data_IF_027753277739
#
_entry.id   IF_027753277739
#
_cell.length_a   1.000
_cell.length_b   1.000
_cell.length_c   1.000
_cell.angle_alpha   90.00
_cell.angle_beta   90.00
_cell.angle_gamma   90.00
#
_symmetry.space_group_name_H-M   'P 1'
#
loop_
_entity.id
_entity.type
_entity.pdbx_description
1 polymer ?
#
# COMPACT_ATOMS: atom_id res chain seq x y z
N UNK A 1 -3.11 -12.02 -3.93
CA UNK A 1 -3.19 -12.96 -3.38
C UNK A 1 -4.57 -12.99 -2.45
N UNK A 2 -5.60 -11.61 -2.20
CA UNK A 2 -6.32 -11.30 -1.77
C UNK A 2 -7.62 -11.75 -2.85
N UNK A 3 -7.61 -10.92 -3.56
CA UNK A 3 -8.81 -10.83 -4.48
C UNK A 3 -8.87 -12.15 -5.29
N UNK A 4 -7.84 -12.62 -6.16
CA UNK A 4 -7.57 -13.53 -6.79
C UNK A 4 -7.34 -15.40 -5.87
N UNK A 5 -6.97 -14.83 -5.13
CA UNK A 5 -6.65 -16.21 -4.37
C UNK A 5 -7.61 -17.01 -2.91
N UNK A 6 -8.76 -15.45 -2.68
CA UNK A 6 -9.44 -15.59 -1.45
C UNK A 6 -8.49 -15.46 -0.09
N UNK A 7 -7.24 -15.33 0.14
CA UNK A 7 -6.44 -15.20 1.11
C UNK A 7 -7.04 -13.87 2.08
N UNK A 8 -7.24 -14.34 3.02
CA UNK A 8 -7.57 -13.76 3.96
C UNK A 8 -6.49 -13.02 4.89
N UNK A 9 -6.57 -11.78 5.58
CA UNK A 9 -5.64 -11.15 6.43
C UNK A 9 -5.31 -10.48 7.66
N UNK A 10 -4.75 -10.59 8.06
CA UNK A 10 -4.52 -9.88 10.00
C UNK A 10 -4.10 -8.65 9.68
N UNK A 11 -4.64 -7.65 10.50
CA UNK A 11 -3.95 -6.04 10.43
C UNK A 11 -3.66 -5.83 11.99
N UNK A 12 -2.30 -5.62 12.43
CA UNK A 12 -1.69 -5.89 13.36
C UNK A 12 -2.28 -4.19 13.97
N UNK A 13 -2.55 -3.68 15.05
CA UNK A 13 -2.50 -2.64 15.65
C UNK A 13 -3.18 -1.47 15.28
N UNK A 14 -3.01 -0.39 15.20
CA UNK A 14 -3.70 1.08 14.52
C UNK A 14 -4.09 1.57 16.12
N UNK A 15 -5.02 2.80 16.11
CA UNK A 15 -5.43 3.66 17.09
C UNK A 15 -6.46 2.37 17.84
N UNK A 16 -6.28 2.93 19.35
CA UNK A 16 -7.21 2.31 19.97
C UNK A 16 -8.52 2.55 20.34
N UNK A 17 -9.08 2.14 18.82
CA UNK A 17 -10.21 2.71 18.36
C UNK A 17 -11.02 1.63 17.74
N UNK A 18 -12.48 1.18 18.14
CA UNK A 18 -13.03 -0.07 17.80
C UNK A 18 -13.34 0.11 16.25
N UNK A 19 -13.47 -1.30 16.58
CA UNK A 19 -13.41 -1.70 14.39
C UNK A 19 -12.14 -2.10 13.56
N UNK A 20 -12.97 -2.95 12.56
CA UNK A 20 -11.25 -3.24 11.65
C UNK A 20 -10.66 -2.12 11.12
N UNK A 21 -9.39 -2.04 10.72
CA UNK A 21 -8.59 -1.66 9.74
C UNK A 21 -8.21 -1.77 8.53
N UNK A 22 -7.28 -0.81 7.71
CA UNK A 22 -6.89 -1.44 6.56
C UNK A 22 -5.75 -2.62 6.83
N UNK A 23 -5.41 -3.52 5.84
CA UNK A 23 -4.60 -4.14 5.82
C UNK A 23 -3.54 -4.10 5.50
N UNK A 24 -3.30 -3.26 4.68
CA UNK A 24 -2.08 -2.68 3.87
C UNK A 24 -2.12 -1.41 4.29
N UNK A 25 -1.21 -0.83 4.86
CA UNK A 25 -0.89 0.86 5.12
C UNK A 25 -0.69 1.08 3.84
N UNK A 26 -0.55 2.69 4.19
CA UNK A 26 0.27 3.44 2.88
C UNK A 26 -0.88 3.77 1.47
N UNK A 27 -0.55 4.13 0.60
CA UNK A 27 -1.15 4.22 -1.20
C UNK A 27 -1.02 2.92 -2.14
N UNK A 28 -2.19 2.63 -1.84
CA UNK A 28 -2.21 1.57 -3.25
C UNK A 28 -2.11 2.09 -4.48
N UNK A 29 -0.90 1.68 -4.75
CA UNK A 29 -0.50 2.47 -5.87
C UNK A 29 -0.39 1.62 -7.11
N UNK A 30 0.02 1.88 -8.24
CA UNK A 30 -0.07 1.23 -9.27
C UNK A 30 1.37 1.12 -10.12
N UNK A 31 1.73 2.33 -10.75
CA UNK A 31 3.14 2.26 -11.12
C UNK A 31 3.38 3.45 -10.50
N UNK A 32 4.55 3.33 -9.53
CA UNK A 32 5.51 4.54 -9.19
C UNK A 32 7.19 4.87 -9.97
N UNK A 33 7.10 6.03 -10.09
CA UNK A 33 8.47 6.69 -10.73
C UNK A 33 9.10 7.79 -9.76
N UNK A 34 10.53 6.95 -9.46
CA UNK A 34 11.56 7.83 -8.79
C UNK A 34 11.14 9.07 -9.65
N UNK A 35 11.77 10.35 -8.61
CA UNK A 35 12.14 11.51 -9.20
C UNK A 35 13.17 11.40 -10.32
N UNK A 36 14.42 10.57 -9.93
CA UNK A 36 15.45 10.36 -10.91
C UNK A 36 15.14 9.92 -12.26
N UNK A 37 13.53 8.95 -12.20
CA UNK A 37 13.52 8.30 -14.04
C UNK A 37 12.94 9.45 -14.56
N UNK A 38 11.99 10.22 -13.57
CA UNK A 38 11.17 11.37 -14.27
C UNK A 38 12.32 12.35 -14.77
N UNK A 39 13.40 12.43 -14.32
CA UNK A 39 14.23 13.54 -14.82
C UNK A 39 14.91 12.78 -16.31
N UNK A 40 15.08 11.50 -15.96
CA UNK A 40 16.03 10.93 -17.09
C UNK A 40 15.19 10.57 -18.30
N UNK A 41 13.56 10.74 -17.88
CA UNK A 41 12.59 10.54 -19.07
C UNK A 41 12.57 11.96 -19.96
N UNK A 42 12.57 13.15 -19.14
CA UNK A 42 12.55 14.26 -19.13
C UNK A 42 13.68 14.70 -20.40
N UNK A 43 14.60 14.43 -19.95
CA UNK A 43 15.78 14.34 -20.52
C UNK A 43 15.70 13.62 -22.14
N UNK A 44 15.15 12.36 -22.16
CA UNK A 44 14.81 12.25 -23.34
C UNK A 44 14.30 12.37 -24.36
N UNK A 45 12.89 12.75 -23.45
CA UNK A 45 11.94 13.66 -24.59
C UNK A 45 12.65 14.95 -25.45
N UNK A 46 13.53 15.71 -24.87
CA UNK A 46 13.96 16.81 -25.47
C UNK A 46 14.65 16.92 -26.97
N UNK A 47 14.74 15.58 -27.19
CA UNK A 47 15.28 15.04 -28.67
C UNK A 47 14.32 15.41 -29.58
N UNK A 48 12.55 15.19 -29.25
CA UNK A 48 11.56 15.13 -29.88
C UNK A 48 10.83 16.55 -29.47
N UNK A 49 10.96 17.28 -28.31
CA UNK A 49 10.34 18.20 -27.96
C UNK A 49 10.40 19.94 -28.88
N UNK A 50 8.88 20.47 -28.79
CA UNK A 50 9.32 21.91 -29.31
C UNK A 50 9.98 22.63 -28.11
N UNK A 51 10.55 23.66 -28.78
CA UNK A 51 11.53 24.61 -28.18
C UNK A 51 10.73 24.90 -26.96
N UNK A 52 9.47 25.38 -26.57
CA UNK A 52 8.64 26.10 -25.49
C UNK A 52 8.71 24.51 -24.72
N UNK A 53 8.46 23.45 -25.18
CA UNK A 53 8.73 22.44 -24.54
C UNK A 53 9.77 21.76 -23.24
N UNK A 54 10.96 21.90 -24.42
CA UNK A 54 12.75 21.90 -24.06
C UNK A 54 13.09 22.37 -22.74
N UNK A 55 12.32 24.26 -23.20
CA UNK A 55 12.66 25.36 -21.96
C UNK A 55 11.96 24.84 -20.77
N UNK A 56 11.15 24.14 -20.64
CA UNK A 56 10.48 23.14 -19.13
C UNK A 56 11.38 22.02 -18.78
N UNK A 57 11.67 21.14 -20.21
CA UNK A 57 12.09 20.09 -19.43
C UNK A 57 13.42 20.12 -18.93
N UNK A 58 14.12 21.37 -19.74
CA UNK A 58 15.45 21.52 -19.19
C UNK A 58 16.19 22.28 -17.86
N UNK A 59 14.64 22.67 -17.75
CA UNK A 59 14.79 23.27 -16.11
C UNK A 59 14.62 22.42 -14.94
N UNK A 60 14.22 21.19 -15.29
CA UNK A 60 14.59 19.91 -14.03
C UNK A 60 15.78 19.18 -13.33
N UNK A 61 15.91 19.02 -12.99
CA UNK A 61 17.13 18.82 -12.10
C UNK A 61 17.59 17.83 -10.90
N UNK A 62 18.32 16.99 -10.92
CA UNK A 62 18.87 16.37 -9.98
C UNK A 62 18.26 16.64 -8.52
N UNK A 63 18.06 17.78 -7.84
CA UNK A 63 18.95 18.05 -6.85
C UNK A 63 17.26 17.37 -5.35
N UNK A 64 15.86 17.10 -6.23
CA UNK A 64 15.09 16.84 -5.40
C UNK A 64 15.36 15.20 -5.15
N UNK A 65 15.83 14.90 -6.04
CA UNK A 65 16.22 13.14 -5.78
C UNK A 65 17.47 13.00 -4.91
N UNK A 66 18.53 13.95 -4.75
CA UNK A 66 19.70 14.33 -4.43
C UNK A 66 19.34 14.25 -2.49
N UNK A 67 18.29 15.41 -2.58
CA UNK A 67 18.02 15.46 -1.39
C UNK A 67 17.00 14.94 -0.30
N UNK A 68 16.52 14.02 -0.95
CA UNK A 68 15.11 12.97 -0.43
C UNK A 68 15.92 11.38 -0.21
N UNK A 69 15.90 10.53 0.86
CA UNK A 69 15.71 9.42 1.03
C UNK A 69 14.82 8.63 0.07
N UNK A 70 13.81 9.32 -0.32
CA UNK A 70 12.80 8.48 -0.90
C UNK A 70 12.13 9.25 -1.56
N UNK A 71 12.05 9.69 -2.74
CA UNK A 71 10.68 10.85 -3.66
C UNK A 71 10.92 9.80 -4.85
N UNK A 72 9.21 9.56 -5.17
CA UNK A 72 8.07 8.81 -5.81
C UNK A 72 7.00 9.58 -6.25
N UNK A 73 6.54 9.37 -7.48
CA UNK A 73 5.36 9.94 -7.75
C UNK A 73 4.59 8.49 -8.28
N UNK A 74 3.12 8.37 -8.00
CA UNK A 74 3.03 7.61 -8.59
C UNK A 74 2.20 8.04 -9.97
N UNK A 75 2.85 7.31 -10.88
CA UNK A 75 2.39 7.88 -12.12
C UNK A 75 0.81 7.00 -13.09
N UNK A 76 0.52 6.41 -12.30
CA UNK A 76 -0.43 5.30 -12.74
C UNK A 76 -1.77 4.78 -11.73
N UNK A 77 -2.68 4.99 -12.01
CA UNK A 77 -4.01 4.89 -11.08
C UNK A 77 -4.05 3.28 -11.40
N UNK A 78 -4.56 2.16 -10.75
CA UNK A 78 -5.16 1.09 -10.75
C UNK A 78 -6.46 1.28 -10.42
N UNK A 79 -7.05 0.45 -11.82
CA UNK A 79 -9.00 0.46 -11.03
C UNK A 79 -8.93 -0.94 -10.74
N UNK A 80 -9.66 -0.77 -9.99
CA UNK A 80 -9.94 -2.53 -9.08
C UNK A 80 -11.59 -2.79 -9.88
N UNK A 81 -11.51 -4.12 -9.83
CA UNK A 81 -12.91 -4.61 -10.91
C UNK A 81 -14.16 -4.30 -9.93
N UNK A 82 -14.15 -4.00 -8.53
CA UNK A 82 -15.43 -3.68 -8.03
C UNK A 82 -15.13 -2.12 -8.43
N UNK A 83 -14.70 -1.10 -9.07
CA UNK A 83 -14.52 0.27 -9.21
C UNK A 83 -14.76 0.51 -10.97
N UNK A 84 -15.29 -0.52 -11.64
CA UNK A 84 -15.24 -0.23 -12.79
C UNK A 84 -16.30 0.65 -13.53
N UNK A 85 -17.27 0.70 -12.66
CA UNK A 85 -18.80 1.36 -13.03
C UNK A 85 -17.97 2.75 -12.88
N UNK A 86 -17.38 2.95 -11.47
CA UNK A 86 -17.32 4.86 -11.29
C UNK A 86 -16.03 5.32 -11.20
N UNK A 87 -14.90 4.57 -11.25
CA UNK A 87 -13.94 4.86 -11.50
C UNK A 87 -12.93 5.09 -10.61
N UNK A 88 -13.34 4.57 -9.63
CA UNK A 88 -12.51 4.78 -8.48
C UNK A 88 -11.37 4.46 -8.37
N UNK A 89 -10.24 5.17 -8.33
CA UNK A 89 -9.02 5.16 -7.87
C UNK A 89 -8.79 3.59 -6.91
N UNK A 90 -8.01 2.87 -6.97
CA UNK A 90 -7.61 1.93 -5.98
C UNK A 90 -6.90 2.57 -4.34
N UNK A 91 -6.27 3.63 -4.76
CA UNK A 91 -5.53 4.45 -3.55
C UNK A 91 -6.13 5.05 -2.58
N UNK A 92 -7.67 5.53 -3.01
CA UNK A 92 -8.48 5.99 -2.05
C UNK A 92 -9.57 4.66 -2.20
N UNK A 93 -10.11 3.82 -2.36
CA UNK A 93 -10.52 2.50 -1.85
C UNK A 93 -9.93 2.02 -0.73
N UNK A 94 -10.76 2.00 0.37
CA UNK A 94 -9.99 1.25 2.02
C UNK A 94 -11.30 0.38 2.07
N UNK A 95 -10.37 -1.37 2.52
CA UNK A 95 -10.03 -1.82 2.25
C UNK A 95 -9.59 -2.87 3.80
N UNK A 96 -10.80 -3.00 4.78
CA UNK A 96 -10.65 -3.45 5.87
C UNK A 96 -9.94 -4.56 5.50
N UNK A 97 -8.91 -5.27 6.94
CA UNK A 97 -8.89 -7.13 6.85
C UNK A 97 -9.65 -7.54 7.71
N UNK A 98 -9.95 -8.84 6.84
CA UNK A 98 -11.08 -9.70 8.17
C UNK A 98 -10.92 -9.69 9.69
N UNK A 99 -9.83 -9.88 10.18
CA UNK A 99 -9.29 -9.37 11.37
C UNK A 99 -8.15 -8.38 11.63
N UNK A 100 -8.76 -8.10 12.82
CA UNK A 100 -7.53 -7.07 13.99
C UNK A 100 -7.08 -7.39 15.30
N UNK A 101 -5.86 -7.54 15.25
CA UNK A 101 -5.25 -7.86 16.89
C UNK A 101 -4.55 -6.72 17.09
N UNK A 102 -4.04 -6.99 18.56
CA UNK A 102 -3.67 -5.67 19.26
C UNK A 102 -2.08 -5.92 19.60
N UNK A 103 -1.09 -4.98 19.16
CA UNK A 103 -0.04 -5.85 20.12
C UNK A 103 -0.04 -5.68 21.46
N UNK A 104 0.63 -6.93 21.83
CA UNK A 104 0.89 -6.77 23.37
C UNK A 104 2.20 -6.63 23.63
N UNK A 105 2.94 -6.86 24.84
CA UNK A 105 4.40 -6.10 25.35
C UNK A 105 5.02 -6.86 25.24
N UNK A 106 4.49 -8.94 24.75
CA UNK A 106 5.71 -10.06 24.57
C UNK A 106 6.02 -9.63 23.44
N UNK A 107 4.85 -9.43 22.23
CA UNK A 107 5.05 -9.42 21.00
C UNK A 107 5.98 -7.99 20.93
N UNK A 108 6.34 -6.81 20.96
CA UNK A 108 7.58 -6.16 20.67
C UNK A 108 9.11 -7.01 21.14
N UNK A 109 8.24 -7.98 21.96
CA UNK A 109 10.05 -8.64 22.29
C UNK A 109 10.30 -10.09 21.76
N UNK A 110 9.24 -10.50 21.37
CA UNK A 110 9.53 -11.68 20.71
C UNK A 110 8.33 -11.75 19.68
N UNK A 111 9.13 -12.00 18.27
CA UNK A 111 8.43 -11.79 16.96
C UNK A 111 7.13 -13.64 16.78
N UNK A 112 7.98 -14.61 17.65
CA UNK A 112 7.30 -15.65 17.63
C UNK A 112 5.87 -15.43 18.33
N UNK A 113 5.98 -14.54 19.70
CA UNK A 113 4.60 -14.36 20.33
C UNK A 113 3.15 -13.92 19.70
N UNK A 114 4.07 -12.79 18.35
CA UNK A 114 3.09 -12.25 17.28
C UNK A 114 2.55 -13.58 16.76
N UNK A 115 3.50 -14.21 16.06
CA UNK A 115 3.07 -15.18 15.14
C UNK A 115 1.84 -16.21 15.34
N UNK A 116 2.06 -16.78 16.45
CA UNK A 116 1.26 -17.39 17.68
C UNK A 116 -0.04 -16.59 17.61
N UNK A 117 -0.07 -15.45 18.05
CA UNK A 117 -1.49 -15.02 17.88
C UNK A 117 -1.94 -14.67 16.94
N UNK A 118 -1.47 -14.95 15.07
CA UNK A 118 -2.35 -15.00 14.14
C UNK A 118 -2.56 -15.89 13.71
N UNK A 119 -1.28 -17.14 14.12
CA UNK A 119 -1.70 -18.79 14.03
C UNK A 119 -3.19 -18.95 15.30
N UNK A 120 -3.36 -18.62 16.33
CA UNK A 120 -4.28 -18.57 17.01
C UNK A 120 -5.62 -18.06 16.91
N UNK A 121 -5.76 -16.78 15.90
CA UNK A 121 -7.00 -16.48 15.43
C UNK A 121 -6.76 -16.88 13.93
N UNK A 122 -6.13 -17.62 13.34
CA UNK A 122 -6.75 -18.09 12.11
C UNK A 122 -6.95 -19.62 11.92
N UNK A 123 -6.76 -20.62 13.12
CA UNK A 123 -6.70 -21.85 13.18
C UNK A 123 -7.11 -22.33 14.31
N UNK A 124 -7.10 -21.65 15.54
CA UNK A 124 -7.14 -22.55 16.76
C UNK A 124 -8.18 -21.85 17.52
N UNK A 125 -9.34 -20.50 16.76
CA UNK A 125 -10.15 -20.52 17.13
C UNK A 125 -10.47 -19.50 18.27
N UNK A 126 -9.41 -18.73 18.52
CA UNK A 126 -8.91 -17.59 19.37
C UNK A 126 -9.81 -16.17 19.18
N UNK A 127 -10.40 -16.26 17.51
CA UNK A 127 -11.17 -14.82 17.54
C UNK A 127 -9.90 -13.94 17.44
N UNK A 128 -10.76 -12.32 16.80
CA UNK A 128 -10.07 -11.63 16.63
C UNK A 128 -10.37 -9.82 17.95
N UNK A 129 -9.33 -9.09 17.94
CA UNK A 129 -10.02 -8.03 18.44
C UNK A 129 -11.31 -7.90 17.68
N UNK A 130 -10.85 -7.62 16.81
CA UNK A 130 -12.50 -7.27 15.76
C UNK A 130 -12.05 -7.75 14.50
N UNK A 131 -13.74 -8.58 14.37
CA UNK A 131 -13.53 -8.85 13.07
C UNK A 131 -13.26 -10.71 13.13
N UNK A 132 -13.43 -11.63 12.15
CA UNK A 132 -12.94 -12.71 12.40
C UNK A 132 -12.28 -13.64 10.88
N UNK A 133 -11.83 -14.84 11.43
CA UNK A 133 -11.34 -15.46 10.17
C UNK A 133 -12.30 -16.79 10.35
N UNK A 134 -13.26 -17.00 9.15
CA UNK A 134 -13.96 -18.16 9.52
C UNK A 134 -13.29 -19.39 8.77
N UNK A 135 -13.70 -20.29 9.18
CA UNK A 135 -12.59 -22.19 8.43
C UNK A 135 -13.29 -22.14 7.06
N UNK A 136 -12.16 -22.12 6.54
CA UNK A 136 -12.02 -22.51 5.05
C UNK A 136 -13.41 -24.12 4.94
N UNK A 137 -14.38 -23.47 4.23
CA UNK A 137 -15.42 -25.02 3.71
C UNK A 137 -14.15 -25.94 2.92
#
# INVERSE_FOLDING_TARGET
MRNQGGVKSIAMGGRPKEGLIQGVGGIKGGVIYSLKHIFQYAQAAVHCATEAQAEILNQLSLLPSQRSLAAYVNIRHSISSRNLADGLPYNYDREESECRLFYTADMVYDVTALWKAAADAAFNDKGCAYGSLPKRL
#
